data_IF_730578299941
#
_entry.id   IF_730578299941
#
_cell.length_a   1.000
_cell.length_b   1.000
_cell.length_c   1.000
_cell.angle_alpha   90.00
_cell.angle_beta   90.00
_cell.angle_gamma   90.00
#
_symmetry.space_group_name_H-M   'P 1'
#
loop_
_entity.id
_entity.type
_entity.pdbx_description
1 polymer ?
#
# COMPACT_ATOMS: atom_id res chain seq x y z
N UNK A 1 -6.56 33.73 2.76
CA UNK A 1 -4.93 33.37 2.18
C UNK A 1 -4.25 34.05 1.20
N UNK A 2 -4.04 35.23 1.34
CA UNK A 2 -3.87 35.79 -0.01
C UNK A 2 -2.39 35.27 -0.96
N UNK A 3 -2.39 34.57 -2.06
CA UNK A 3 -1.34 34.19 -2.86
C UNK A 3 -0.29 35.43 -3.30
N UNK A 4 0.93 35.09 -3.15
CA UNK A 4 1.81 36.12 -3.49
C UNK A 4 2.37 36.17 -4.97
N UNK A 5 1.48 36.91 -5.76
CA UNK A 5 2.29 36.71 -7.79
C UNK A 5 3.88 37.40 -7.63
N UNK A 6 4.51 36.20 -8.03
CA UNK A 6 5.86 36.74 -8.36
C UNK A 6 5.41 37.53 -9.55
N UNK A 7 5.53 39.06 -9.37
CA UNK A 7 5.49 39.33 -10.96
C UNK A 7 7.13 38.83 -11.83
N UNK A 8 7.14 38.81 -12.68
CA UNK A 8 7.58 38.54 -13.65
C UNK A 8 8.36 39.98 -14.33
N UNK A 9 9.09 40.56 -14.36
CA UNK A 9 9.65 41.76 -15.44
C UNK A 9 9.52 41.38 -16.58
N UNK A 10 9.03 41.89 -17.63
CA UNK A 10 8.31 42.22 -19.08
C UNK A 10 10.24 42.21 -19.79
N UNK A 11 10.58 40.85 -20.49
CA UNK A 11 11.61 40.89 -20.76
C UNK A 11 12.51 42.15 -21.93
N UNK A 12 11.28 42.97 -22.52
CA UNK A 12 11.76 44.29 -23.20
C UNK A 12 12.12 44.86 -22.81
N UNK A 13 12.71 45.14 -21.34
CA UNK A 13 14.42 46.24 -21.19
C UNK A 13 15.71 45.47 -21.66
N UNK A 14 15.86 44.33 -21.66
CA UNK A 14 17.06 44.19 -21.97
C UNK A 14 17.80 43.97 -22.93
N UNK A 15 19.44 44.79 -23.17
CA UNK A 15 19.77 44.76 -24.61
C UNK A 15 20.39 43.48 -25.01
N UNK A 16 19.87 42.35 -24.72
CA UNK A 16 19.74 41.09 -25.41
C UNK A 16 18.68 40.70 -26.60
N UNK A 17 17.48 41.66 -26.28
CA UNK A 17 16.57 41.19 -26.78
C UNK A 17 16.52 40.45 -28.82
N UNK A 18 17.38 41.14 -29.23
CA UNK A 18 17.60 40.69 -30.74
C UNK A 18 18.02 39.15 -30.62
N UNK A 19 18.46 38.22 -29.15
CA UNK A 19 18.52 37.00 -29.22
C UNK A 19 17.42 36.16 -28.90
N UNK A 20 16.24 36.97 -28.75
CA UNK A 20 15.17 36.17 -27.41
C UNK A 20 14.43 34.90 -28.46
N UNK A 21 14.65 34.83 -29.85
CA UNK A 21 14.39 33.60 -30.25
C UNK A 21 15.59 33.02 -30.99
N UNK A 22 16.81 33.24 -30.86
CA UNK A 22 17.72 32.63 -31.58
C UNK A 22 17.89 30.95 -30.99
N UNK A 23 18.18 30.14 -31.92
CA UNK A 23 17.81 28.53 -31.84
C UNK A 23 19.40 28.73 -31.70
N UNK A 24 20.36 28.34 -30.80
CA UNK A 24 21.47 28.04 -31.02
C UNK A 24 22.25 26.61 -30.52
N UNK A 25 22.41 25.59 -30.54
CA UNK A 25 22.39 24.78 -29.86
C UNK A 25 21.05 23.81 -29.24
N UNK A 26 20.93 23.39 -28.19
CA UNK A 26 20.06 23.07 -27.38
C UNK A 26 19.50 24.37 -26.29
N UNK A 27 19.77 25.68 -26.56
CA UNK A 27 18.83 26.97 -26.21
C UNK A 27 18.42 27.55 -27.19
N UNK A 28 16.62 28.09 -26.08
CA UNK A 28 16.25 28.88 -27.35
C UNK A 28 16.16 30.58 -27.14
N UNK A 29 16.98 30.88 -26.61
CA UNK A 29 17.55 32.17 -26.04
C UNK A 29 18.19 32.52 -25.15
N UNK A 30 18.85 33.45 -24.77
CA UNK A 30 19.90 34.28 -23.87
C UNK A 30 19.14 35.07 -22.98
N UNK A 31 19.95 35.24 -21.89
CA UNK A 31 18.74 36.44 -21.01
C UNK A 31 20.24 36.82 -20.06
N UNK A 32 19.71 38.52 -20.09
CA UNK A 32 21.40 38.95 -18.98
C UNK A 32 20.43 39.04 -17.33
N UNK A 33 21.43 38.49 -16.62
CA UNK A 33 20.79 38.84 -15.39
C UNK A 33 21.71 39.32 -14.66
N UNK A 34 21.90 40.38 -13.85
CA UNK A 34 23.64 40.87 -13.21
C UNK A 34 24.49 41.07 -13.59
N UNK A 35 24.63 41.27 -15.06
CA UNK A 35 25.53 41.36 -15.82
C UNK A 35 26.36 40.05 -16.02
N UNK A 36 25.66 38.86 -16.21
CA UNK A 36 25.79 37.40 -16.96
C UNK A 36 25.11 36.99 -17.60
N UNK A 37 25.29 36.06 -18.34
CA UNK A 37 24.66 35.83 -19.88
C UNK A 37 24.47 34.60 -19.53
N UNK A 38 23.06 34.72 -19.56
CA UNK A 38 22.79 32.77 -19.33
C UNK A 38 21.34 32.61 -20.71
N UNK A 39 21.77 31.42 -21.05
CA UNK A 39 20.88 30.45 -21.77
C UNK A 39 19.91 30.26 -21.42
N UNK A 40 18.52 30.11 -21.97
CA UNK A 40 17.21 29.62 -21.44
C UNK A 40 17.11 28.34 -22.67
N UNK A 41 16.75 26.98 -22.05
CA UNK A 41 16.67 25.77 -21.89
C UNK A 41 15.23 25.70 -23.23
N UNK A 42 15.44 24.73 -24.06
CA UNK A 42 14.50 24.33 -24.44
C UNK A 42 12.97 23.87 -23.59
N UNK A 43 11.63 24.46 -23.89
CA UNK A 43 10.64 24.50 -23.32
C UNK A 43 10.92 22.96 -23.20
N UNK A 44 10.79 21.99 -22.55
CA UNK A 44 10.39 20.58 -22.46
C UNK A 44 8.83 20.22 -21.63
N UNK A 45 7.50 20.11 -22.52
CA UNK A 45 6.43 19.81 -22.13
C UNK A 45 6.86 18.43 -21.15
N UNK A 46 7.36 18.52 -20.04
CA UNK A 46 6.91 16.89 -19.20
C UNK A 46 5.79 17.28 -18.96
N UNK A 47 5.23 16.52 -19.48
CA UNK A 47 3.52 15.57 -19.06
C UNK A 47 3.88 15.45 -18.06
N UNK A 48 3.68 16.49 -16.93
CA UNK A 48 3.35 16.57 -15.60
C UNK A 48 2.32 15.05 -15.15
N UNK A 49 3.01 14.34 -14.41
CA UNK A 49 2.30 13.49 -13.97
C UNK A 49 1.25 13.47 -14.60
N UNK A 50 0.81 12.34 -15.53
CA UNK A 50 -0.60 11.57 -15.90
C UNK A 50 -0.71 10.87 -14.66
N UNK A 51 -1.62 11.42 -13.73
CA UNK A 51 -2.40 10.50 -12.24
C UNK A 51 -2.13 9.03 -12.61
N UNK A 52 -1.66 8.36 -11.97
CA UNK A 52 -0.92 7.03 -12.03
C UNK A 52 -2.21 6.06 -11.49
N UNK A 53 -3.61 6.40 -12.60
CA UNK A 53 -4.77 5.70 -12.25
C UNK A 53 -3.94 3.78 -12.55
N UNK A 54 -3.91 3.06 -11.13
CA UNK A 54 -4.19 1.61 -11.47
C UNK A 54 -4.43 0.90 -12.23
N UNK A 55 -4.10 0.39 -13.16
CA UNK A 55 -4.78 -0.25 -14.48
C UNK A 55 -5.40 -1.47 -13.77
N UNK A 56 -4.89 -1.44 -12.50
CA UNK A 56 -5.92 -2.62 -11.71
C UNK A 56 -6.69 -2.27 -10.74
N UNK A 57 -7.87 -2.18 -10.84
CA UNK A 57 -9.25 -1.78 -9.87
C UNK A 57 -9.30 -2.90 -8.60
N UNK A 58 -9.17 -4.23 -9.22
CA UNK A 58 -9.56 -5.15 -8.67
C UNK A 58 -8.56 -5.43 -7.44
N UNK A 59 -9.24 -5.66 -6.20
CA UNK A 59 -8.57 -6.12 -4.67
C UNK A 59 -8.50 -7.60 -5.37
N UNK A 60 -6.98 -8.29 -5.16
CA UNK A 60 -6.75 -10.00 -5.37
C UNK A 60 -7.31 -10.50 -4.57
N UNK A 61 -7.91 -11.61 -4.47
CA UNK A 61 -8.90 -12.85 -3.33
C UNK A 61 -7.72 -12.54 -2.50
N UNK A 62 -6.56 -12.73 -2.08
CA UNK A 62 -6.19 -12.59 -0.84
C UNK A 62 -6.16 -11.01 -0.28
N UNK A 63 -6.16 -10.21 -0.29
CA UNK A 63 -6.74 -8.87 -0.20
C UNK A 63 -8.24 -8.74 0.01
N UNK A 64 -9.01 -9.43 -0.41
CA UNK A 64 -10.49 -9.30 -0.27
C UNK A 64 -10.63 -10.22 1.15
N UNK A 65 -9.79 -11.03 1.52
CA UNK A 65 -10.08 -12.14 2.56
C UNK A 65 -9.51 -10.99 3.76
N UNK A 66 -8.83 -10.49 4.19
CA UNK A 66 -8.55 -9.93 4.73
C UNK A 66 -8.61 -8.64 5.51
N UNK A 67 -9.72 -7.90 4.38
CA UNK A 67 -10.07 -6.78 4.86
C UNK A 67 -10.90 -6.65 6.58
N UNK A 68 -10.30 -5.35 6.92
CA UNK A 68 -11.33 -5.40 8.52
C UNK A 68 -12.24 -4.52 7.93
N UNK A 69 -13.63 -5.56 7.91
CA UNK A 69 -14.90 -4.73 8.11
C UNK A 69 -15.25 -4.62 9.25
N UNK A 70 -15.50 -2.84 9.33
CA UNK A 70 -15.71 -2.07 10.34
C UNK A 70 -17.49 -2.49 10.95
N UNK A 71 -17.34 -3.41 12.07
CA UNK A 71 -18.76 -3.93 12.80
C UNK A 71 -19.36 -4.98 11.82
N UNK A 72 -19.18 -5.92 12.11
CA UNK A 72 -20.15 -7.45 11.38
C UNK A 72 -21.08 -8.02 13.12
N UNK A 73 -21.91 -7.43 13.09
CA UNK A 73 -21.97 -8.42 14.16
C UNK A 73 -23.69 -8.92 14.21
N UNK A 74 -24.25 -10.23 14.85
CA UNK A 74 -25.70 -10.39 14.79
C UNK A 74 -26.54 -9.70 15.49
N UNK A 75 -26.89 -8.74 15.93
CA UNK A 75 -27.09 -7.97 16.49
C UNK A 75 -27.84 -6.33 15.36
N UNK A 76 -26.83 -6.29 14.51
CA UNK A 76 -27.04 -4.99 13.80
C UNK A 76 -28.32 -5.13 12.17
N UNK A 77 -29.18 -3.64 11.83
CA UNK A 77 -29.89 -4.26 10.78
C UNK A 77 -29.41 -4.16 9.66
N UNK A 78 -28.25 -3.62 9.36
CA UNK A 78 -27.93 -3.08 7.99
C UNK A 78 -26.53 -4.00 8.64
N UNK A 79 -26.71 -5.58 7.97
CA UNK A 79 -25.48 -6.27 8.03
C UNK A 79 -24.75 -6.72 6.54
N UNK A 80 -23.88 -6.40 6.41
CA UNK A 80 -23.74 -6.74 4.80
C UNK A 80 -24.12 -8.68 4.43
N UNK A 81 -24.56 -8.09 3.01
CA UNK A 81 -25.07 -9.65 2.49
C UNK A 81 -23.76 -10.16 1.92
N UNK A 82 -22.98 -11.22 3.00
CA UNK A 82 -22.00 -12.08 2.32
C UNK A 82 -22.24 -13.67 2.78
N UNK A 83 -21.97 -14.53 2.20
CA UNK A 83 -21.97 -16.10 2.21
C UNK A 83 -21.67 -16.20 4.02
N UNK A 84 -23.01 -16.78 3.80
CA UNK A 84 -23.25 -17.53 5.68
C UNK A 84 -21.78 -18.77 6.14
N UNK A 85 -21.10 -17.79 6.91
CA UNK A 85 -20.05 -18.68 7.63
C UNK A 85 -20.24 -18.54 9.10
N UNK A 86 -19.99 -20.20 9.79
CA UNK A 86 -21.08 -19.68 11.30
C UNK A 86 -19.80 -19.49 12.20
N UNK A 87 -18.47 -19.22 11.88
CA UNK A 87 -17.24 -18.60 12.56
C UNK A 87 -16.70 -16.78 12.16
N UNK A 88 -17.78 -16.38 11.05
CA UNK A 88 -17.75 -15.08 10.67
C UNK A 88 -18.07 -14.14 11.75
N UNK A 89 -17.60 -13.05 12.01
CA UNK A 89 -18.12 -11.66 13.20
C UNK A 89 -19.16 -11.96 13.10
N UNK A 90 -19.89 -11.65 11.51
CA UNK A 90 -21.10 -11.40 11.15
C UNK A 90 -22.37 -12.14 12.25
N UNK A 91 -21.84 -13.47 12.49
CA UNK A 91 -22.74 -14.54 13.68
C UNK A 91 -21.80 -14.35 14.85
N UNK A 92 -21.25 -13.48 15.15
CA UNK A 92 -21.28 -12.89 16.49
C UNK A 92 -22.09 -12.22 17.56
N UNK A 93 -22.53 -12.03 18.85
CA UNK A 93 -22.35 -10.72 19.19
C UNK A 93 -21.63 -9.54 19.42
N UNK A 94 -22.31 -8.35 19.37
CA UNK A 94 -21.35 -7.37 19.72
C UNK A 94 -20.70 -8.16 20.60
N UNK A 95 -19.37 -7.78 20.87
CA UNK A 95 -18.38 -7.35 22.45
C UNK A 95 -18.06 -5.97 22.19
N UNK A 96 -18.27 -5.41 23.74
CA UNK A 96 -17.88 -3.95 24.02
C UNK A 96 -16.16 -4.03 23.68
N UNK A 97 -16.10 -3.26 23.28
CA UNK A 97 -14.26 -3.07 23.20
C UNK A 97 -13.37 -2.13 24.58
N UNK A 98 -12.41 -3.16 24.43
CA UNK A 98 -11.81 -3.11 25.57
C UNK A 98 -11.63 -1.01 25.91
N UNK A 99 -11.71 -1.07 27.21
CA UNK A 99 -11.48 0.13 27.84
C UNK A 99 -10.30 0.45 27.34
N UNK A 100 -10.17 1.76 26.91
CA UNK A 100 -8.35 2.35 26.00
C UNK A 100 -8.10 2.69 27.82
N UNK A 101 -7.04 2.30 28.42
CA UNK A 101 -6.25 2.72 29.38
C UNK A 101 -6.21 4.31 29.54
N UNK A 102 -6.42 4.66 30.77
CA UNK A 102 -5.83 6.25 31.05
C UNK A 102 -4.14 6.39 30.60
N UNK A 103 -3.83 7.48 29.66
CA UNK A 103 -2.63 7.86 29.32
C UNK A 103 -2.13 7.39 30.70
N UNK A 104 -2.03 7.65 31.99
CA UNK A 104 -1.71 7.77 33.36
C UNK A 104 -1.48 6.72 34.28
N UNK A 105 -2.57 5.69 33.53
CA UNK A 105 -2.78 4.40 34.47
C UNK A 105 -2.21 3.04 34.08
N UNK A 106 -0.51 2.94 34.85
CA UNK A 106 -0.20 2.04 34.18
C UNK A 106 -0.68 1.29 35.44
N UNK A 107 -1.67 0.48 35.01
CA UNK A 107 -1.97 -1.12 35.57
C UNK A 107 -1.16 -2.01 34.76
N UNK A 108 -0.17 -2.56 35.05
CA UNK A 108 0.81 -3.76 34.33
C UNK A 108 -0.21 -5.03 35.03
N UNK A 109 -1.38 -5.52 34.43
CA UNK A 109 -2.31 -6.68 34.90
C UNK A 109 -1.69 -7.39 34.04
N UNK A 110 -0.57 -8.51 34.86
CA UNK A 110 0.14 -9.63 34.72
C UNK A 110 -1.18 -11.29 34.60
N UNK A 111 -1.95 -10.87 33.45
CA UNK A 111 -2.75 -12.01 32.63
C UNK A 111 -2.13 -13.27 32.50
N UNK A 112 -2.01 -14.29 32.37
CA UNK A 112 -0.49 -15.24 32.15
C UNK A 112 -0.18 -15.11 30.42
N UNK A 113 1.34 -15.07 31.13
CA UNK A 113 1.92 -14.58 29.37
C UNK A 113 2.35 -15.63 28.44
N UNK A 114 0.94 -16.55 28.96
CA UNK A 114 0.50 -17.38 27.53
C UNK A 114 -0.64 -16.93 26.63
N UNK A 115 -1.42 -16.18 26.79
CA UNK A 115 -2.53 -15.42 26.64
C UNK A 115 -2.35 -14.33 25.52
N UNK A 116 -1.50 -14.26 24.59
CA UNK A 116 -1.09 -13.33 23.42
C UNK A 116 -2.42 -13.84 22.77
N UNK A 117 -3.53 -13.24 22.53
CA UNK A 117 -4.90 -14.05 21.70
C UNK A 117 -4.32 -13.17 19.71
N UNK A 118 -3.39 -12.88 19.91
CA UNK A 118 -3.41 -11.64 18.30
C UNK A 118 -3.11 -13.04 17.19
N UNK A 119 -2.82 -14.05 17.31
CA UNK A 119 -3.24 -15.30 16.57
C UNK A 119 -4.43 -16.45 16.76
N UNK A 120 -5.52 -15.78 17.41
CA UNK A 120 -6.39 -17.20 17.96
C UNK A 120 -7.42 -17.53 16.67
N UNK A 121 -7.24 -16.54 15.72
CA UNK A 121 -8.15 -16.43 14.31
C UNK A 121 -7.17 -17.14 13.35
N UNK A 122 -5.80 -17.38 13.30
CA UNK A 122 -5.02 -18.11 11.84
C UNK A 122 -6.21 -18.94 11.88
N UNK A 123 -6.66 -19.78 11.12
CA UNK A 123 -7.16 -20.78 10.15
C UNK A 123 -6.17 -21.59 10.01
N UNK A 124 -5.84 -22.63 10.31
CA UNK A 124 -4.70 -23.30 9.74
C UNK A 124 -4.61 -23.83 8.29
N UNK A 125 -5.87 -23.47 7.81
CA UNK A 125 -5.80 -23.71 6.05
C UNK A 125 -4.47 -22.90 5.11
N UNK A 126 -3.74 -21.88 5.89
CA UNK A 126 -2.90 -21.72 4.94
C UNK A 126 -0.97 -21.31 5.64
N UNK A 127 -0.78 -21.95 6.62
CA UNK A 127 0.35 -22.61 6.99
C UNK A 127 1.68 -23.72 5.32
N UNK A 128 0.56 -23.94 5.05
CA UNK A 128 0.98 -25.48 4.16
C UNK A 128 1.32 -24.78 1.87
N UNK A 129 1.58 -23.73 2.12
CA UNK A 129 2.27 -23.21 0.66
C UNK A 129 3.58 -23.34 0.82
N UNK A 130 3.99 -24.44 -0.27
CA UNK A 130 5.35 -25.06 -0.09
C UNK A 130 5.88 -24.64 -1.36
N UNK A 131 4.75 -23.95 -1.98
CA UNK A 131 4.95 -23.24 -3.66
C UNK A 131 5.74 -24.83 -4.29
N UNK A 132 5.54 -25.80 -4.38
CA UNK A 132 6.10 -26.98 -5.14
C UNK A 132 4.99 -27.10 -6.00
N UNK A 133 5.03 -27.88 -7.54
CA UNK A 133 4.04 -28.41 -8.25
C UNK A 133 3.06 -28.72 -7.78
N UNK A 134 1.76 -29.03 -8.14
CA UNK A 134 1.30 -30.37 -7.65
C UNK A 134 1.45 -31.60 -8.06
N UNK A 135 1.82 -32.38 -6.70
CA UNK A 135 1.76 -34.12 -7.78
C UNK A 135 0.68 -34.37 -8.04
N UNK A 136 1.01 -35.21 -8.84
CA UNK A 136 -0.12 -36.14 -9.63
C UNK A 136 -0.24 -37.31 -8.93
N UNK A 137 0.41 -37.49 -8.38
CA UNK A 137 0.57 -39.18 -7.87
C UNK A 137 -0.69 -39.62 -7.07
N UNK A 138 -0.88 -40.44 -6.85
CA UNK A 138 -2.43 -40.92 -5.88
C UNK A 138 -2.19 -42.05 -4.59
N UNK A 139 -0.57 -42.53 -4.88
CA UNK A 139 0.27 -43.38 -4.17
C UNK A 139 0.53 -42.52 -2.56
N UNK A 140 -0.36 -43.11 -1.43
CA UNK A 140 -0.43 -42.30 -0.29
C UNK A 140 0.85 -43.16 0.51
N UNK A 141 2.01 -44.06 0.33
CA UNK A 141 3.10 -44.53 1.10
C UNK A 141 4.06 -44.03 0.62
N UNK A 142 3.95 -43.25 -0.94
CA UNK A 142 5.21 -42.45 -1.64
C UNK A 142 5.33 -41.11 -0.84
N UNK A 143 3.80 -40.57 -1.12
CA UNK A 143 3.49 -39.14 -0.60
C UNK A 143 4.37 -38.94 0.65
N UNK A 144 3.84 -40.25 1.90
CA UNK A 144 3.75 -40.35 3.45
C UNK A 144 5.42 -40.42 2.89
N UNK A 145 6.27 -40.92 2.08
CA UNK A 145 7.93 -41.10 2.21
C UNK A 145 8.61 -40.03 2.00
N UNK A 146 8.35 -39.37 0.50
CA UNK A 146 8.39 -37.56 0.57
C UNK A 146 8.52 -36.56 1.01
N UNK A 147 6.78 -36.55 1.89
CA UNK A 147 6.82 -35.53 3.03
C UNK A 147 7.95 -35.56 4.22
N UNK A 148 7.62 -37.36 4.69
CA UNK A 148 8.94 -36.89 5.81
C UNK A 148 10.17 -36.85 5.41
N UNK A 149 11.17 -36.85 4.09
CA UNK A 149 12.08 -37.01 3.47
C UNK A 149 12.72 -35.37 3.53
N UNK A 150 11.10 -34.26 3.17
CA UNK A 150 11.70 -33.04 3.41
C UNK A 150 11.19 -32.37 4.71
N UNK A 151 10.87 -32.69 5.41
CA UNK A 151 10.53 -32.54 6.66
C UNK A 151 11.91 -32.56 7.24
N UNK A 152 12.55 -33.61 7.10
CA UNK A 152 13.82 -34.02 7.49
C UNK A 152 15.09 -32.93 7.00
N UNK A 153 15.06 -32.73 5.67
CA UNK A 153 15.81 -31.62 4.98
C UNK A 153 15.45 -30.12 5.39
N UNK A 154 14.22 -29.69 6.11
CA UNK A 154 13.90 -28.49 6.59
C UNK A 154 14.57 -28.26 8.53
N UNK A 155 14.80 -29.21 9.22
CA UNK A 155 15.42 -29.23 10.30
C UNK A 155 16.56 -29.17 10.14
N UNK A 156 17.74 -29.65 9.19
CA UNK A 156 18.93 -29.79 8.99
C UNK A 156 19.29 -27.83 8.80
#
# INVERSE_FOLDING_TARGET
MSGSQTLGKSNSESGLHFLANSKVGSATGFMVVAGNIMALPHPHRSSSSSSLRSTFSGTSEYASHFREVPHCYASMDRKPLTPYTPHSYRSRLAQEDAPVPLKNASTIQFRDPQMCHKRRFVTTHKNHYTAKAPDLRSNASILAADTRREHARQLM
#
